data_IF_672833120964
#
_entry.id   IF_672833120964
#
_cell.length_a   1.000
_cell.length_b   1.000
_cell.length_c   1.000
_cell.angle_alpha   90.00
_cell.angle_beta   90.00
_cell.angle_gamma   90.00
#
_symmetry.space_group_name_H-M   'P 1'
#
loop_
_entity.id
_entity.type
_entity.pdbx_description
1 polymer ?
#
# COMPACT_ATOMS: atom_id res chain seq x y z
N UNK A 1 -3.32 20.92 77.97
CA UNK A 1 -4.20 20.14 78.20
C UNK A 1 -4.55 19.29 77.53
N UNK A 2 -4.35 17.87 77.93
CA UNK A 2 -4.87 16.53 77.43
C UNK A 2 -5.60 16.00 76.28
N UNK A 3 -5.50 15.35 75.54
CA UNK A 3 -6.67 14.52 74.87
C UNK A 3 -5.81 13.18 73.98
N UNK A 4 -6.41 12.31 74.83
CA UNK A 4 -6.04 10.51 74.23
C UNK A 4 -6.10 10.20 73.00
N UNK A 5 -4.94 9.49 72.43
CA UNK A 5 -5.15 8.56 71.59
C UNK A 5 -6.08 7.00 71.76
N UNK A 6 -6.77 7.24 70.89
CA UNK A 6 -7.88 5.80 70.97
C UNK A 6 -7.34 5.12 69.75
N UNK A 7 -6.92 4.12 69.98
CA UNK A 7 -6.08 2.88 69.21
C UNK A 7 -7.91 1.65 68.86
N UNK A 8 -8.28 1.82 67.34
CA UNK A 8 -9.28 0.78 67.25
C UNK A 8 -8.09 -0.94 67.30
N UNK A 9 -8.97 -1.58 67.87
CA UNK A 9 -9.17 -3.06 68.21
C UNK A 9 -9.02 -4.27 66.76
N UNK A 10 -7.80 -4.95 66.51
CA UNK A 10 -7.88 -5.82 65.67
C UNK A 10 -8.88 -7.39 65.90
N UNK A 11 -9.89 -7.55 65.03
CA UNK A 11 -10.94 -8.72 65.33
C UNK A 11 -9.27 -10.07 65.03
N UNK A 12 -9.70 -11.12 66.00
CA UNK A 12 -9.37 -12.57 66.13
C UNK A 12 -9.60 -13.31 65.03
N UNK A 13 -8.61 -14.20 64.42
CA UNK A 13 -9.16 -14.69 62.92
C UNK A 13 -9.63 -16.59 63.88
N UNK A 14 -10.22 -16.80 63.59
CA UNK A 14 -11.10 -18.40 63.85
C UNK A 14 -10.30 -19.04 63.04
N UNK A 15 -9.75 -19.83 63.30
CA UNK A 15 -9.22 -20.95 62.21
C UNK A 15 -10.27 -21.97 61.68
N UNK A 16 -10.21 -22.08 60.62
CA UNK A 16 -11.19 -23.41 60.24
C UNK A 16 -10.26 -24.21 59.72
N UNK A 17 -10.43 -25.68 59.76
CA UNK A 17 -10.03 -26.59 59.87
C UNK A 17 -9.82 -26.80 58.31
N UNK A 18 -8.93 -27.59 57.49
CA UNK A 18 -9.07 -28.26 56.39
C UNK A 18 -9.73 -29.32 55.72
N UNK A 19 -11.01 -28.89 54.62
CA UNK A 19 -11.77 -29.51 54.67
C UNK A 19 -11.17 -31.08 53.95
N UNK A 20 -11.64 -32.71 54.14
CA UNK A 20 -10.85 -33.41 53.66
C UNK A 20 -12.03 -33.78 52.59
N UNK A 21 -11.47 -34.03 50.94
CA UNK A 21 -11.94 -34.23 49.88
C UNK A 21 -12.34 -35.17 49.99
N UNK A 22 -13.46 -35.47 49.32
CA UNK A 22 -14.77 -37.18 49.34
C UNK A 22 -14.00 -38.03 48.79
N UNK A 23 -14.63 -39.63 48.21
CA UNK A 23 -13.50 -40.62 48.23
C UNK A 23 -13.94 -40.91 47.01
N UNK A 24 -13.00 -40.74 45.90
CA UNK A 24 -12.65 -41.52 44.32
C UNK A 24 -14.12 -42.38 44.47
N UNK A 25 -15.12 -42.47 44.02
CA UNK A 25 -15.73 -43.98 43.40
C UNK A 25 -15.01 -44.54 41.95
N UNK A 26 -14.70 -46.36 42.47
CA UNK A 26 -14.47 -46.92 41.00
C UNK A 26 -15.04 -46.75 40.05
N UNK A 27 -14.51 -46.61 38.78
CA UNK A 27 -14.87 -46.52 37.71
C UNK A 27 -15.51 -48.19 36.89
N UNK A 28 -16.56 -48.06 36.94
CA UNK A 28 -17.68 -49.75 36.46
C UNK A 28 -16.24 -50.26 35.13
N UNK A 29 -16.00 -51.72 35.32
CA UNK A 29 -15.24 -52.26 34.24
C UNK A 29 -15.98 -52.65 32.78
N UNK A 30 -15.55 -51.71 31.83
CA UNK A 30 -16.21 -52.26 30.59
C UNK A 30 -16.21 -53.59 29.92
N UNK A 31 -17.25 -54.42 29.90
CA UNK A 31 -17.76 -55.52 29.01
C UNK A 31 -16.53 -56.00 28.08
N UNK A 32 -16.48 -57.51 27.91
CA UNK A 32 -14.92 -57.73 26.93
C UNK A 32 -16.41 -57.16 25.63
N UNK A 33 -15.65 -56.81 24.57
CA UNK A 33 -15.73 -57.07 23.05
C UNK A 33 -15.51 -58.48 22.55
N UNK A 34 -16.59 -58.45 21.44
CA UNK A 34 -16.14 -59.38 20.77
C UNK A 34 -15.09 -59.50 19.97
N UNK A 35 -14.61 -60.71 19.94
CA UNK A 35 -13.41 -61.73 19.03
C UNK A 35 -14.08 -60.76 17.40
N UNK A 36 -13.18 -60.50 16.69
CA UNK A 36 -13.32 -60.28 15.23
C UNK A 36 -12.73 -61.31 14.58
N UNK A 37 -13.61 -62.42 13.82
CA UNK A 37 -12.77 -62.76 13.20
C UNK A 37 -12.81 -62.47 11.98
N UNK A 38 -11.45 -62.84 11.28
CA UNK A 38 -10.74 -62.48 10.04
C UNK A 38 -11.90 -63.41 8.61
N UNK A 39 -13.03 -62.88 7.86
CA UNK A 39 -13.41 -63.17 6.40
C UNK A 39 -11.87 -64.15 5.67
N UNK A 40 -12.33 -65.33 5.53
CA UNK A 40 -12.08 -66.29 4.64
C UNK A 40 -11.73 -65.52 3.12
N UNK A 41 -10.44 -65.68 2.70
CA UNK A 41 -9.34 -65.68 1.76
C UNK A 41 -10.20 -66.13 0.68
N UNK A 42 -11.03 -65.58 -0.01
CA UNK A 42 -11.46 -66.10 -1.75
C UNK A 42 -10.72 -65.26 -2.77
N UNK A 43 -9.49 -66.49 -3.31
CA UNK A 43 -9.10 -66.22 -4.53
C UNK A 43 -8.23 -65.56 -5.05
N UNK A 44 -7.15 -65.31 -5.64
CA UNK A 44 -5.86 -64.98 -6.02
C UNK A 44 -6.84 -64.14 -7.83
N UNK A 45 -7.43 -65.21 -8.68
CA UNK A 45 -7.41 -64.68 -9.32
C UNK A 45 -9.00 -63.17 -9.35
N UNK A 46 -9.35 -62.78 -8.42
CA UNK A 46 -10.19 -61.09 -8.49
C UNK A 46 -9.38 -59.78 -8.64
N UNK A 47 -8.20 -60.54 -7.47
CA UNK A 47 -7.07 -58.74 -7.38
C UNK A 47 -6.21 -58.96 -8.66
N UNK A 48 -5.83 -59.80 -9.26
CA UNK A 48 -5.29 -59.63 -10.51
C UNK A 48 -6.17 -58.34 -11.38
N UNK A 49 -7.66 -58.59 -12.04
CA UNK A 49 -8.17 -58.29 -12.73
C UNK A 49 -8.39 -56.70 -12.26
N UNK A 50 -8.24 -56.34 -11.13
CA UNK A 50 -8.63 -54.99 -10.14
C UNK A 50 -7.09 -54.38 -10.25
N UNK A 51 -6.04 -54.94 -9.80
CA UNK A 51 -4.96 -54.56 -9.85
C UNK A 51 -4.61 -53.74 -11.48
N UNK A 52 -4.56 -54.82 -12.43
CA UNK A 52 -4.30 -54.20 -13.66
C UNK A 52 -4.79 -53.17 -14.29
N UNK A 53 -5.78 -53.06 -13.73
CA UNK A 53 -7.29 -52.28 -14.33
C UNK A 53 -6.94 -51.10 -13.40
N UNK A 54 -6.73 -51.31 -12.75
CA UNK A 54 -5.77 -49.90 -11.63
C UNK A 54 -4.71 -49.30 -11.85
N UNK A 55 -4.06 -50.37 -12.06
CA UNK A 55 -2.64 -49.58 -12.57
C UNK A 55 -2.60 -49.11 -14.12
N UNK A 56 -3.26 -49.63 -15.33
CA UNK A 56 -3.33 -49.04 -16.43
C UNK A 56 -4.08 -47.62 -16.30
N UNK A 57 -5.49 -47.44 -15.45
CA UNK A 57 -5.84 -46.59 -15.58
C UNK A 57 -5.27 -45.31 -14.84
N UNK A 58 -4.41 -45.49 -13.74
CA UNK A 58 -3.11 -44.50 -13.14
C UNK A 58 -2.21 -44.51 -14.01
N UNK A 59 -1.41 -45.16 -14.89
CA UNK A 59 -0.51 -45.62 -15.40
C UNK A 59 -0.69 -43.78 -16.96
N UNK A 60 -2.01 -44.43 -17.44
CA UNK A 60 -2.86 -43.57 -17.96
C UNK A 60 -2.87 -41.91 -17.93
N UNK A 61 -3.13 -41.60 -16.76
CA UNK A 61 -3.07 -40.44 -15.98
C UNK A 61 -2.11 -40.07 -15.99
N UNK A 62 -1.07 -40.88 -15.09
CA UNK A 62 -0.29 -40.08 -15.12
C UNK A 62 0.51 -39.40 -16.78
N UNK A 63 0.92 -40.04 -17.43
CA UNK A 63 0.97 -40.21 -18.66
C UNK A 63 0.42 -39.07 -19.33
N UNK A 64 -0.61 -38.77 -19.32
CA UNK A 64 -1.74 -37.66 -19.78
C UNK A 64 -1.10 -35.89 -19.21
N UNK A 65 -1.38 -36.49 -17.49
CA UNK A 65 -0.69 -35.69 -16.94
C UNK A 65 0.84 -34.74 -16.95
N UNK A 66 1.80 -36.02 -17.48
CA UNK A 66 2.93 -35.77 -18.42
C UNK A 66 3.24 -34.66 -19.81
N UNK A 67 2.16 -35.09 -20.26
CA UNK A 67 2.20 -35.01 -21.24
C UNK A 67 1.48 -33.26 -21.11
N UNK A 68 0.67 -33.22 -20.77
CA UNK A 68 0.46 -31.96 -20.61
C UNK A 68 0.71 -30.81 -19.44
N UNK A 69 2.00 -31.55 -18.85
CA UNK A 69 3.28 -30.53 -18.27
C UNK A 69 4.07 -30.47 -19.03
N UNK A 70 4.59 -31.25 -20.05
CA UNK A 70 5.32 -31.04 -20.96
C UNK A 70 5.18 -30.28 -22.29
N UNK A 71 4.10 -30.41 -22.84
CA UNK A 71 3.65 -29.06 -23.32
C UNK A 71 3.65 -27.63 -23.00
N UNK A 72 2.72 -27.73 -21.54
CA UNK A 72 2.85 -26.72 -20.67
C UNK A 72 4.35 -25.92 -20.56
N UNK A 73 5.31 -26.39 -20.05
CA UNK A 73 6.90 -26.47 -20.43
C UNK A 73 6.89 -26.17 -21.26
N UNK A 74 6.84 -26.75 -22.55
CA UNK A 74 7.59 -26.21 -23.62
C UNK A 74 6.76 -24.67 -24.11
N UNK A 75 5.05 -24.40 -24.31
CA UNK A 75 5.07 -23.11 -24.42
C UNK A 75 5.72 -22.12 -23.45
N UNK A 76 5.77 -22.04 -22.71
CA UNK A 76 6.81 -21.37 -21.52
C UNK A 76 7.61 -21.25 -22.29
N UNK A 77 8.66 -22.34 -22.09
CA UNK A 77 10.06 -22.24 -22.68
C UNK A 77 10.30 -21.18 -24.23
N UNK A 78 9.21 -21.57 -25.02
CA UNK A 78 8.91 -21.14 -25.85
C UNK A 78 8.94 -19.17 -26.18
N UNK A 79 7.98 -19.23 -24.85
CA UNK A 79 7.56 -17.57 -24.99
C UNK A 79 8.82 -16.73 -24.31
N UNK A 80 9.45 -17.80 -23.25
CA UNK A 80 10.37 -16.88 -22.74
C UNK A 80 11.79 -16.79 -23.68
N UNK A 81 11.45 -18.19 -24.62
CA UNK A 81 13.31 -18.06 -25.65
C UNK A 81 12.71 -16.59 -26.91
N UNK A 82 11.40 -16.58 -27.28
CA UNK A 82 10.66 -15.30 -28.11
C UNK A 82 10.83 -14.15 -27.49
N UNK A 83 10.72 -13.86 -25.89
CA UNK A 83 10.85 -13.19 -25.90
C UNK A 83 12.54 -12.59 -25.19
N UNK A 84 13.08 -13.20 -24.98
CA UNK A 84 14.95 -13.51 -25.39
C UNK A 84 15.61 -12.72 -26.46
N UNK A 85 15.22 -13.38 -28.13
CA UNK A 85 15.70 -13.69 -29.05
C UNK A 85 14.98 -12.35 -29.74
N UNK A 86 14.02 -11.74 -29.41
CA UNK A 86 13.28 -10.54 -29.42
C UNK A 86 14.97 -9.04 -29.36
N UNK A 87 15.60 -9.06 -30.07
CA UNK A 87 16.55 -8.29 -29.50
C UNK A 87 16.02 -7.11 -29.00
N UNK A 88 17.13 -6.55 -27.81
CA UNK A 88 16.71 -5.08 -26.76
C UNK A 88 16.72 -4.11 -27.90
N UNK A 89 15.47 -3.38 -28.19
CA UNK A 89 14.95 -2.24 -28.19
C UNK A 89 14.61 -1.89 -27.09
N UNK A 90 14.27 -0.88 -26.25
CA UNK A 90 14.10 -0.89 -25.29
C UNK A 90 12.57 -0.88 -25.44
N UNK A 91 11.80 -0.45 -23.92
CA UNK A 91 10.31 -1.48 -23.53
C UNK A 91 9.35 -0.53 -24.50
N UNK A 92 9.05 -1.72 -25.43
CA UNK A 92 7.95 -1.12 -26.26
C UNK A 92 7.27 -1.47 -25.46
N UNK A 93 6.36 -0.36 -25.57
CA UNK A 93 4.85 -0.10 -24.58
C UNK A 93 3.64 -1.31 -25.33
N UNK A 94 3.71 -2.44 -25.58
CA UNK A 94 2.99 -3.29 -25.71
C UNK A 94 1.52 -3.73 -25.22
N UNK A 95 0.71 -3.88 -25.27
CA UNK A 95 -0.54 -3.56 -24.54
C UNK A 95 -0.86 -2.28 -23.99
N UNK A 96 -1.37 -1.40 -24.55
CA UNK A 96 -2.05 0.46 -23.99
C UNK A 96 -3.41 -0.43 -24.18
N UNK A 97 -3.99 0.16 -23.58
CA UNK A 97 -5.58 0.19 -22.97
C UNK A 97 -5.88 1.78 -23.32
N UNK A 98 -6.79 2.43 -23.82
CA UNK A 98 -7.14 3.18 -25.01
C UNK A 98 -7.86 4.16 -23.50
N UNK A 99 -7.57 5.03 -22.77
CA UNK A 99 -8.85 5.94 -21.79
C UNK A 99 -9.47 7.06 -22.84
N UNK A 100 -8.68 7.65 -23.59
CA UNK A 100 -9.74 8.25 -24.44
C UNK A 100 -8.98 8.59 -26.46
N UNK A 101 -9.95 9.24 -26.75
CA UNK A 101 -9.45 9.16 -28.48
C UNK A 101 -9.12 8.06 -29.46
N UNK A 102 -8.68 8.16 -30.27
CA UNK A 102 -8.73 6.96 -31.28
C UNK A 102 -7.79 5.57 -30.60
N UNK A 103 -8.60 4.53 -30.82
CA UNK A 103 -8.42 3.30 -30.55
C UNK A 103 -6.90 2.78 -30.68
N UNK A 104 -6.34 3.18 -31.50
CA UNK A 104 -4.86 3.06 -32.21
C UNK A 104 -3.91 4.16 -32.28
N UNK A 105 -3.08 4.54 -32.31
CA UNK A 105 -2.59 5.25 -32.66
C UNK A 105 -0.75 5.48 -32.85
N UNK A 106 -0.06 5.90 -33.49
CA UNK A 106 1.68 6.58 -33.63
C UNK A 106 1.75 6.86 -32.30
N UNK A 107 2.78 6.02 -31.34
CA UNK A 107 3.53 6.94 -31.00
C UNK A 107 3.78 8.13 -30.33
N UNK A 108 3.96 9.00 -31.72
CA UNK A 108 3.96 10.64 -31.69
C UNK A 108 2.86 10.67 -31.48
N UNK A 109 1.68 10.30 -31.69
CA UNK A 109 0.33 10.61 -31.19
C UNK A 109 -0.12 10.06 -30.26
N UNK A 110 0.21 9.05 -29.10
CA UNK A 110 -0.20 8.70 -27.88
C UNK A 110 -0.01 9.42 -26.92
N UNK A 111 -0.61 10.05 -26.01
CA UNK A 111 -0.04 10.03 -24.64
C UNK A 111 -0.14 9.14 -23.79
N UNK A 112 1.11 8.96 -22.81
CA UNK A 112 1.09 8.24 -22.15
C UNK A 112 0.01 8.95 -20.29
N UNK A 113 -0.93 7.90 -20.24
CA UNK A 113 -1.44 7.70 -18.82
C UNK A 113 -0.78 6.91 -17.72
N UNK A 114 -0.63 7.64 -16.74
CA UNK A 114 0.28 6.62 -15.27
C UNK A 114 -0.79 7.04 -14.29
N UNK A 115 -1.04 5.93 -13.80
CA UNK A 115 -2.20 6.02 -12.72
C UNK A 115 -1.27 6.34 -11.46
N UNK A 116 -1.34 7.38 -10.43
CA UNK A 116 -1.32 7.96 -9.22
C UNK A 116 -1.89 7.70 -8.47
N UNK A 117 -2.76 6.41 -7.81
CA UNK A 117 -3.81 6.25 -6.93
C UNK A 117 -3.81 5.49 -5.79
N UNK A 118 -4.26 5.48 -4.80
CA UNK A 118 -4.07 5.18 -3.42
C UNK A 118 -2.96 6.00 -2.48
N UNK A 119 -2.28 5.31 -1.86
CA UNK A 119 -1.58 5.59 -0.81
C UNK A 119 0.07 5.39 -1.67
N UNK A 120 1.20 6.91 -1.74
CA UNK A 120 1.97 7.23 -2.56
C UNK A 120 3.28 6.18 -1.33
N UNK A 121 3.91 5.19 -1.54
CA UNK A 121 4.90 4.50 -1.13
C UNK A 121 6.19 4.76 -1.71
N UNK A 122 6.93 4.65 -1.21
CA UNK A 122 9.04 4.89 -1.45
C UNK A 122 8.84 3.82 -3.09
N UNK A 123 9.04 2.57 -2.23
CA UNK A 123 9.18 1.42 -3.39
C UNK A 123 8.13 0.13 -2.84
N UNK A 124 7.82 -1.01 -3.53
CA UNK A 124 7.41 -2.11 -2.94
C UNK A 124 8.04 -3.65 -2.87
N UNK A 125 7.58 -3.88 -1.75
CA UNK A 125 8.06 -5.23 -1.23
C UNK A 125 7.30 -6.27 -2.22
N UNK A 126 7.94 -7.40 -2.69
CA UNK A 126 7.16 -8.61 -3.34
C UNK A 126 5.73 -9.10 -2.89
N UNK A 127 5.32 -8.41 -1.88
CA UNK A 127 4.41 -8.71 -1.29
C UNK A 127 2.99 -8.52 -2.14
N UNK A 128 1.28 -8.67 -1.81
CA UNK A 128 0.66 -9.00 -2.18
C UNK A 128 0.32 -7.30 -1.11
N UNK A 129 -0.29 -6.64 -2.29
CA UNK A 129 -1.02 -5.08 -1.88
C UNK A 129 -2.50 -5.88 -1.62
N UNK A 130 -3.14 -5.13 -0.24
CA UNK A 130 -4.62 -5.15 -0.25
C UNK A 130 -5.26 -3.97 -0.08
N UNK A 131 -4.97 -2.86 -0.52
CA UNK A 131 -5.14 -1.51 -0.79
C UNK A 131 -4.23 -1.25 -1.97
N UNK A 132 -5.29 -0.51 -3.16
CA UNK A 132 -4.72 0.69 -4.40
C UNK A 132 -3.06 1.26 -3.37
N UNK A 133 -1.79 0.98 -4.07
CA UNK A 133 -1.08 1.70 -3.65
C UNK A 133 -0.25 2.07 -5.17
N UNK A 134 0.55 3.47 -4.89
CA UNK A 134 1.67 3.96 -5.57
C UNK A 134 3.09 3.58 -5.32
N UNK A 135 3.41 3.16 -6.02
CA UNK A 135 5.54 3.42 -6.21
C UNK A 135 6.37 4.27 -5.81
N UNK A 136 6.66 5.57 -5.69
CA UNK A 136 6.83 6.14 -6.27
C UNK A 136 8.40 6.28 -7.41
N UNK A 137 9.32 5.11 -6.41
CA UNK A 137 10.87 4.54 -7.27
C UNK A 137 10.22 3.96 -8.69
N UNK A 138 9.35 3.29 -8.32
CA UNK A 138 8.65 2.81 -10.01
C UNK A 138 8.15 3.56 -11.01
N UNK A 139 7.18 4.82 -10.57
CA UNK A 139 6.93 5.64 -11.41
C UNK A 139 8.28 6.29 -11.75
N UNK A 140 9.17 6.44 -10.82
CA UNK A 140 10.31 7.52 -11.36
C UNK A 140 11.30 6.89 -12.58
N UNK A 141 11.50 5.46 -12.62
CA UNK A 141 12.00 4.92 -12.97
C UNK A 141 11.35 4.60 -14.43
N UNK A 142 9.59 4.65 -14.40
CA UNK A 142 9.37 4.40 -15.78
C UNK A 142 9.99 5.81 -16.17
N UNK A 143 9.65 7.10 -15.86
CA UNK A 143 9.60 8.14 -16.73
C UNK A 143 10.36 8.32 -17.29
N UNK A 144 12.16 8.04 -15.94
CA UNK A 144 13.46 8.25 -16.68
C UNK A 144 13.62 7.09 -17.89
N UNK A 145 13.15 5.79 -18.33
CA UNK A 145 13.12 5.08 -19.01
C UNK A 145 12.62 5.77 -20.59
N UNK A 146 11.33 6.93 -20.32
CA UNK A 146 10.58 7.33 -21.44
C UNK A 146 11.86 8.24 -22.24
N UNK A 147 11.56 7.55 -23.52
CA UNK A 147 12.63 8.25 -24.49
C UNK A 147 11.64 9.47 -25.15
N UNK A 148 12.06 10.20 -26.48
CA UNK A 148 11.82 11.52 -27.40
C UNK A 148 10.42 10.65 -27.65
N UNK A 149 10.66 9.59 -28.40
CA UNK A 149 9.97 8.85 -29.45
C UNK A 149 9.02 7.72 -28.79
N UNK A 150 8.69 7.32 -27.50
CA UNK A 150 8.24 6.78 -27.02
C UNK A 150 5.96 7.15 -26.85
N UNK A 151 6.14 8.79 -26.66
CA UNK A 151 4.94 9.08 -26.55
C UNK A 151 5.13 10.32 -26.92
N UNK A 152 4.25 10.95 -27.16
CA UNK A 152 4.09 12.74 -27.80
C UNK A 152 4.14 13.30 -26.03
N UNK A 153 3.73 12.80 -25.17
CA UNK A 153 3.89 13.55 -23.42
C UNK A 153 3.50 12.21 -22.46
N UNK A 154 3.17 13.06 -21.52
CA UNK A 154 2.81 12.39 -19.97
C UNK A 154 1.45 13.10 -19.39
N UNK A 155 0.08 12.02 -19.03
CA UNK A 155 -0.83 12.27 -18.62
C UNK A 155 -0.75 11.17 -17.22
N UNK A 156 -0.83 12.29 -15.93
CA UNK A 156 -0.59 11.53 -14.32
C UNK A 156 -1.71 11.54 -13.69
N UNK A 157 -2.51 10.56 -13.95
CA UNK A 157 -3.80 10.28 -13.44
C UNK A 157 -3.60 10.04 -11.79
N UNK A 158 -4.36 11.60 -11.14
CA UNK A 158 -4.54 11.57 -10.04
C UNK A 158 -5.37 11.21 -8.62
N UNK A 159 -5.29 10.20 -7.73
CA UNK A 159 -6.41 10.07 -6.95
C UNK A 159 -5.85 9.49 -5.85
N UNK A 160 -4.89 10.32 -5.20
CA UNK A 160 -4.46 9.97 -4.11
C UNK A 160 -4.18 11.16 -2.62
N UNK A 161 -4.38 10.57 -1.64
CA UNK A 161 -4.40 11.32 -0.32
C UNK A 161 -2.70 11.75 -0.04
N UNK A 162 -1.81 11.54 -0.79
CA UNK A 162 -0.52 11.31 -0.63
C UNK A 162 0.44 10.00 -0.40
N UNK A 163 1.44 10.60 0.54
CA UNK A 163 1.93 9.37 1.20
C UNK A 163 3.52 9.41 1.75
N UNK A 164 4.50 8.24 1.68
CA UNK A 164 5.94 9.01 2.07
C UNK A 164 6.67 10.07 1.04
N UNK A 165 6.84 10.78 1.92
CA UNK A 165 8.39 11.82 1.19
C UNK A 165 8.76 11.96 0.20
N UNK A 166 9.57 11.20 0.35
CA UNK A 166 10.29 10.45 -0.88
C UNK A 166 9.80 9.26 -2.04
N UNK A 167 8.98 8.66 -1.95
CA UNK A 167 7.90 8.15 -2.50
C UNK A 167 7.61 9.38 -3.56
N UNK A 168 6.49 10.67 -3.29
CA UNK A 168 5.96 11.42 -3.85
C UNK A 168 7.20 12.31 -4.62
N UNK A 169 8.56 12.54 -3.69
CA UNK A 169 9.67 13.72 -3.79
C UNK A 169 10.31 12.78 -5.36
N UNK A 170 10.23 11.54 -5.51
CA UNK A 170 10.72 10.82 -6.44
C UNK A 170 10.25 11.25 -7.74
N UNK A 171 8.63 10.98 -7.79
CA UNK A 171 7.72 11.12 -8.86
C UNK A 171 7.80 12.74 -9.25
N UNK A 172 8.07 13.35 -8.45
CA UNK A 172 8.37 14.51 -8.77
C UNK A 172 9.87 15.54 -9.38
N UNK A 173 10.34 14.72 -9.07
CA UNK A 173 11.83 14.69 -9.24
C UNK A 173 12.11 14.18 -11.01
N UNK A 174 11.32 12.89 -10.98
CA UNK A 174 11.02 12.72 -12.09
C UNK A 174 10.24 13.09 -12.76
N UNK A 175 9.32 13.82 -12.86
CA UNK A 175 8.41 14.75 -13.84
C UNK A 175 8.95 15.57 -14.41
N UNK A 176 9.79 16.40 -13.41
CA UNK A 176 11.17 17.26 -13.85
C UNK A 176 12.10 16.67 -15.02
N UNK A 177 13.02 15.81 -14.10
CA UNK A 177 13.76 14.96 -15.46
C UNK A 177 13.07 14.88 -16.78
N UNK A 178 12.44 14.00 -16.32
CA UNK A 178 11.40 13.85 -18.00
C UNK A 178 10.98 14.69 -18.90
N UNK A 179 10.36 16.22 -18.64
CA UNK A 179 10.43 17.49 -19.01
C UNK A 179 11.59 17.93 -19.47
N UNK A 180 13.00 18.43 -18.40
CA UNK A 180 14.08 18.60 -19.03
C UNK A 180 14.59 17.69 -20.29
N UNK A 181 15.05 16.59 -20.14
CA UNK A 181 15.34 15.82 -21.46
C UNK A 181 14.78 15.45 -22.27
N UNK A 182 13.69 15.34 -22.45
CA UNK A 182 12.84 15.37 -23.57
C UNK A 182 12.05 16.21 -24.24
N UNK A 183 11.66 17.17 -23.26
CA UNK A 183 11.32 18.08 -23.86
C UNK A 183 9.42 18.43 -23.80
N UNK A 184 8.56 17.23 -23.65
CA UNK A 184 7.74 16.89 -23.82
C UNK A 184 7.09 17.57 -22.29
N UNK A 185 5.74 18.21 -22.62
CA UNK A 185 4.65 18.04 -22.28
C UNK A 185 4.50 16.77 -20.50
N UNK A 186 3.90 17.05 -19.42
CA UNK A 186 3.02 16.84 -18.32
C UNK A 186 2.38 17.46 -18.05
N UNK A 187 0.68 16.81 -17.85
CA UNK A 187 -0.53 17.47 -17.69
C UNK A 187 -0.58 16.88 -16.46
N UNK A 188 -1.25 16.95 -15.14
CA UNK A 188 -1.64 16.38 -14.08
C UNK A 188 -3.14 16.57 -13.88
N UNK A 189 -3.96 15.56 -14.01
CA UNK A 189 -5.51 15.71 -14.20
C UNK A 189 -6.06 14.53 -12.92
N UNK A 190 -6.70 15.40 -12.02
CA UNK A 190 -6.90 15.17 -10.46
C UNK A 190 -8.85 14.35 -11.12
N UNK A 191 -8.67 13.57 -10.50
CA UNK A 191 -9.94 11.83 -10.35
C UNK A 191 -10.65 11.77 -8.74
N UNK A 192 -10.88 12.76 -8.52
CA UNK A 192 -11.20 12.73 -6.92
C UNK A 192 -10.04 13.74 -5.82
N UNK A 193 -9.74 13.00 -5.79
CA UNK A 193 -8.09 13.85 -4.55
C UNK A 193 -6.84 13.72 -4.76
N UNK A 194 -6.04 15.56 -4.42
CA UNK A 194 -5.02 15.11 -4.89
C UNK A 194 -4.34 16.10 -3.63
N UNK A 195 -3.78 15.40 -2.65
CA UNK A 195 -3.60 16.04 -1.42
C UNK A 195 -2.17 15.67 -1.03
N UNK A 196 -1.69 16.40 -0.42
CA UNK A 196 -0.07 16.21 0.63
C UNK A 196 0.76 15.46 -0.48
N UNK A 197 1.40 14.28 -0.34
CA UNK A 197 1.99 13.49 -1.76
C UNK A 197 1.56 13.37 -2.89
N UNK A 198 0.77 13.77 -2.97
CA UNK A 198 -0.09 13.95 -4.23
C UNK A 198 0.16 15.41 -5.10
N UNK A 199 -0.05 16.40 -4.09
CA UNK A 199 0.20 17.70 -4.49
C UNK A 199 1.51 18.09 -5.16
N UNK A 200 2.39 17.26 -4.04
CA UNK A 200 3.80 17.57 -4.05
C UNK A 200 4.24 16.61 -5.73
N UNK A 201 3.89 16.06 -5.98
CA UNK A 201 4.29 14.99 -6.62
C UNK A 201 3.44 15.42 -7.89
N UNK A 202 2.35 16.41 -8.31
CA UNK A 202 1.82 16.99 -9.69
C UNK A 202 2.50 18.38 -9.51
N UNK A 203 3.02 19.02 -8.45
CA UNK A 203 3.61 20.55 -8.82
C UNK A 203 3.82 20.79 -9.69
N UNK A 204 5.12 20.14 -10.29
CA UNK A 204 6.07 20.21 -11.36
C UNK A 204 5.37 20.09 -12.41
N UNK A 205 3.92 19.70 -12.70
CA UNK A 205 3.28 19.49 -14.05
C UNK A 205 3.31 20.58 -14.86
N UNK A 206 3.27 20.41 -16.33
CA UNK A 206 3.15 22.06 -17.11
C UNK A 206 1.99 22.65 -16.85
N UNK A 207 0.72 21.46 -16.47
CA UNK A 207 -0.38 22.13 -16.44
C UNK A 207 -1.47 21.04 -15.42
N UNK A 208 -2.11 21.58 -14.36
CA UNK A 208 -2.50 20.66 -13.81
C UNK A 208 -4.31 21.32 -13.51
N UNK A 209 -5.07 20.41 -14.04
CA UNK A 209 -6.61 20.15 -14.29
C UNK A 209 -7.33 19.02 -13.29
N UNK A 210 -8.01 19.82 -12.47
CA UNK A 210 -8.96 18.72 -11.64
C UNK A 210 -10.49 18.59 -12.46
N UNK A 211 -11.31 17.48 -12.10
CA UNK A 211 -12.29 16.76 -12.38
C UNK A 211 -13.34 17.70 -11.46
N UNK A 212 -14.62 17.71 -11.96
CA UNK A 212 -15.77 18.71 -11.43
C UNK A 212 -15.35 17.67 -9.86
N UNK A 213 -15.76 18.43 -8.38
CA UNK A 213 -15.83 17.61 -6.93
C UNK A 213 -14.49 16.90 -6.73
N UNK A 214 -13.48 17.29 -7.29
CA UNK A 214 -12.28 17.21 -7.07
C UNK A 214 -11.73 18.24 -5.95
N UNK A 215 -10.52 17.38 -5.17
CA UNK A 215 -10.23 17.69 -3.76
C UNK A 215 -8.91 18.22 -4.23
N UNK A 216 -7.95 18.89 -3.68
CA UNK A 216 -6.85 19.29 -4.04
C UNK A 216 -6.09 20.30 -2.89
N UNK A 217 -4.57 20.11 -2.00
CA UNK A 217 -4.01 20.85 -1.42
C UNK A 217 -3.12 19.88 -0.25
N UNK A 218 -3.33 20.46 1.10
CA UNK A 218 -2.96 19.68 2.44
C UNK A 218 -1.29 20.06 2.16
N UNK A 219 -0.48 20.53 1.71
CA UNK A 219 0.59 21.68 1.84
C UNK A 219 1.07 21.24 3.25
N UNK A 220 1.76 19.85 4.05
CA UNK A 220 2.28 19.83 5.37
C UNK A 220 2.79 18.38 5.30
N UNK A 221 3.34 18.48 6.46
CA UNK A 221 4.07 16.84 6.93
C UNK A 221 3.33 16.95 8.16
N UNK A 222 3.34 15.42 8.62
CA UNK A 222 2.85 14.90 9.75
C UNK A 222 3.72 13.68 9.90
N UNK A 223 3.92 13.71 11.23
CA UNK A 223 4.81 12.56 11.85
C UNK A 223 3.72 12.40 12.96
N UNK A 224 3.42 11.05 13.12
CA UNK A 224 2.97 9.81 14.08
C UNK A 224 1.82 9.21 13.38
N UNK A 225 0.58 8.81 14.41
CA UNK A 225 -0.11 9.57 15.53
C UNK A 225 1.19 8.80 17.22
N UNK A 226 1.35 9.62 18.10
CA UNK A 226 2.23 8.70 19.32
C UNK A 226 0.86 8.83 20.47
N UNK A 227 0.79 7.26 20.63
CA UNK A 227 -0.20 6.82 21.25
C UNK A 227 0.47 6.74 22.35
N UNK A 228 -0.21 7.30 23.99
CA UNK A 228 0.02 7.45 25.31
C UNK A 228 -0.84 6.66 26.10
N UNK A 229 -0.10 5.55 26.78
CA UNK A 229 -0.93 4.85 27.80
C UNK A 229 -0.18 5.54 29.01
N UNK A 230 -1.94 5.51 30.10
CA UNK A 230 -1.78 6.12 31.50
C UNK A 230 -2.89 5.04 32.03
N UNK A 231 -2.65 4.52 33.42
CA UNK A 231 -2.79 3.83 34.34
C UNK A 231 -3.47 2.30 33.56
N UNK A 232 -3.06 2.17 32.98
CA UNK A 232 -3.54 0.60 32.00
C UNK A 232 -3.96 -0.50 32.74
N UNK A 233 -4.40 -0.92 32.68
CA UNK A 233 -5.23 -2.12 34.18
C UNK A 233 -5.30 -3.44 33.30
N UNK A 234 -5.63 -3.47 32.08
CA UNK A 234 -5.71 -4.42 31.00
C UNK A 234 -5.12 -4.08 29.50
N UNK A 235 -4.72 -5.52 29.18
CA UNK A 235 -4.68 -5.82 27.91
C UNK A 235 -5.28 -7.15 27.05
N UNK A 236 -5.73 -6.67 25.88
CA UNK A 236 -6.39 -8.01 25.06
C UNK A 236 -5.45 -8.87 24.44
N UNK A 237 -6.25 -10.05 25.01
CA UNK A 237 -4.80 -10.70 23.84
C UNK A 237 -5.03 -11.33 22.91
N UNK A 238 -4.06 -12.04 22.05
CA UNK A 238 -4.47 -12.81 20.46
C UNK A 238 -4.43 -14.26 20.84
N UNK A 239 -3.95 -14.61 19.35
CA UNK A 239 -4.31 -16.11 19.65
C UNK A 239 -3.07 -16.84 20.03
N UNK A 240 -1.85 -16.14 19.76
CA UNK A 240 -0.40 -16.74 20.48
C UNK A 240 0.25 -15.66 21.54
N UNK A 241 -1.01 -14.97 22.04
CA UNK A 241 -0.35 -13.99 23.24
C UNK A 241 -1.39 -13.58 24.25
N UNK A 242 -1.70 -14.41 25.44
CA UNK A 242 -2.53 -14.04 26.41
C UNK A 242 -2.70 -12.67 26.67
N UNK A 243 -4.18 -11.85 27.13
CA UNK A 243 -4.24 -11.05 27.98
C UNK A 243 -3.82 -11.28 29.05
N UNK A 244 -3.52 -9.54 29.59
CA UNK A 244 -3.47 -9.43 31.08
C UNK A 244 -4.21 -8.36 31.52
N UNK A 245 -4.58 -8.74 33.01
CA UNK A 245 -5.45 -7.91 33.66
C UNK A 245 -4.35 -7.51 34.84
N UNK A 246 -4.90 -6.55 35.48
CA UNK A 246 -3.95 -6.29 36.88
C UNK A 246 -4.95 -5.02 37.32
N UNK A 247 -4.62 -4.73 38.91
CA UNK A 247 -5.04 -3.79 39.46
C UNK A 247 -3.86 -2.86 40.12
N UNK A 248 -2.42 -3.17 39.62
CA UNK A 248 -1.09 -2.25 39.65
C UNK A 248 -0.83 -1.65 38.39
N UNK A 249 -1.88 -1.83 37.45
CA UNK A 249 -1.37 -1.18 36.22
C UNK A 249 -0.34 -2.14 35.36
N UNK A 250 0.29 -1.63 34.43
CA UNK A 250 0.81 -2.43 33.19
C UNK A 250 1.82 -1.46 32.46
N UNK A 251 3.05 -1.43 32.91
CA UNK A 251 4.36 -0.61 32.55
C UNK A 251 5.08 -1.39 31.52
N UNK A 252 5.76 -0.76 30.34
CA UNK A 252 6.85 -1.77 29.74
C UNK A 252 8.09 -0.74 29.39
N UNK A 253 9.33 -1.63 30.00
CA UNK A 253 10.51 -0.50 30.14
C UNK A 253 11.19 -1.29 29.38
N UNK A 254 12.38 -0.65 27.96
CA UNK A 254 12.83 -0.51 27.45
C UNK A 254 14.69 -0.48 28.02
N UNK A 255 15.66 -1.37 28.41
CA UNK A 255 16.77 -1.72 28.80
C UNK A 255 17.67 -0.84 27.46
N UNK A 256 17.92 0.18 27.26
CA UNK A 256 18.70 0.71 26.23
C UNK A 256 19.66 1.49 26.42
N UNK A 257 21.04 1.60 24.98
CA UNK A 257 22.33 2.36 25.48
C UNK A 257 21.66 3.56 23.82
N UNK A 258 22.13 4.80 24.52
CA UNK A 258 22.21 6.35 23.53
C UNK A 258 20.46 7.21 24.15
N UNK A 259 20.43 7.95 24.07
CA UNK A 259 19.54 8.82 24.52
C UNK A 259 18.61 8.88 23.58
N UNK A 260 17.66 8.27 23.57
CA UNK A 260 16.05 8.42 22.53
C UNK A 260 15.83 7.13 22.29
N UNK A 261 16.63 6.33 22.45
CA UNK A 261 16.80 4.95 21.59
C UNK A 261 15.48 4.25 21.91
N UNK A 262 14.96 4.76 23.06
CA UNK A 262 13.35 4.02 23.19
C UNK A 262 12.20 5.21 23.18
N UNK A 263 12.65 6.19 22.12
CA UNK A 263 11.99 7.22 21.52
C UNK A 263 10.22 6.67 20.54
N UNK A 264 9.27 6.59 20.94
CA UNK A 264 7.97 6.21 20.73
C UNK A 264 7.18 5.36 21.77
N UNK A 265 8.12 4.80 23.13
CA UNK A 265 7.33 4.27 23.78
C UNK A 265 6.47 4.36 24.92
N UNK A 266 5.13 4.06 24.33
CA UNK A 266 3.93 4.56 24.83
C UNK A 266 3.46 4.57 26.22
N UNK A 267 4.40 4.05 26.88
CA UNK A 267 4.31 4.47 28.83
C UNK A 267 4.94 5.26 29.38
N UNK A 268 5.86 5.95 28.64
CA UNK A 268 6.76 6.89 29.29
C UNK A 268 6.24 8.38 28.37
N UNK A 269 6.28 9.71 28.72
CA UNK A 269 6.54 11.26 28.17
C UNK A 269 7.08 11.32 27.19
N UNK A 270 6.91 11.62 25.78
CA UNK A 270 8.13 12.28 25.35
C UNK A 270 8.97 13.46 26.22
N UNK A 271 10.01 12.80 25.38
CA UNK A 271 11.16 14.37 26.51
C UNK A 271 11.16 15.56 25.68
N UNK A 272 11.69 16.82 26.07
CA UNK A 272 11.27 18.07 25.57
C UNK A 272 12.45 17.75 24.06
N UNK A 273 13.79 17.12 24.41
CA UNK A 273 14.88 16.83 23.07
C UNK A 273 13.98 16.19 22.27
N UNK A 274 13.25 14.89 22.34
CA UNK A 274 12.92 14.07 21.22
C UNK A 274 11.53 14.75 20.55
N UNK A 275 10.70 15.31 21.17
CA UNK A 275 9.68 16.33 20.52
C UNK A 275 10.77 17.65 20.15
N UNK A 276 11.56 18.49 19.89
CA UNK A 276 12.19 19.34 19.26
C UNK A 276 12.90 18.46 18.25
N UNK A 277 13.89 17.57 18.58
CA UNK A 277 14.24 16.98 17.22
C UNK A 277 12.98 16.66 16.19
N UNK A 278 12.39 15.86 16.84
CA UNK A 278 11.19 15.60 15.60
C UNK A 278 10.61 17.07 14.72
N UNK A 279 10.61 17.61 15.46
CA UNK A 279 10.01 19.14 15.16
C UNK A 279 10.77 20.17 14.08
N UNK A 280 11.62 20.07 14.69
CA UNK A 280 12.53 20.39 13.62
C UNK A 280 13.20 20.11 12.53
N UNK A 281 12.94 18.14 12.55
CA UNK A 281 12.99 17.49 10.84
C UNK A 281 11.84 17.67 10.36
N UNK A 282 10.35 17.53 11.13
CA UNK A 282 9.20 18.08 10.21
C UNK A 282 8.93 19.78 9.72
N UNK A 283 9.93 20.61 10.35
CA UNK A 283 9.88 21.90 9.80
C UNK A 283 10.91 21.88 8.34
N UNK A 284 11.70 21.11 8.71
CA UNK A 284 13.19 21.02 7.67
C UNK A 284 12.30 20.51 6.45
N UNK A 285 11.35 19.24 6.43
CA UNK A 285 10.68 18.94 5.28
C UNK A 285 9.41 19.47 4.61
N UNK A 286 8.99 20.14 5.57
CA UNK A 286 8.29 21.10 5.33
C UNK A 286 8.39 22.44 4.57
N UNK A 287 9.49 23.18 5.05
CA UNK A 287 10.16 23.98 4.24
C UNK A 287 10.40 23.70 2.72
N UNK A 288 10.82 22.51 2.42
CA UNK A 288 10.94 21.72 1.00
C UNK A 288 9.88 21.81 0.69
N UNK A 289 8.97 20.97 1.39
CA UNK A 289 7.59 21.32 0.22
C UNK A 289 6.96 22.55 -0.22
N UNK A 290 7.05 23.38 1.06
CA UNK A 290 6.77 24.90 0.40
C UNK A 290 7.16 25.38 -0.36
N UNK A 291 8.48 25.49 -0.29
CA UNK A 291 9.09 25.73 -1.31
C UNK A 291 9.61 25.14 -3.17
N UNK A 292 9.03 23.60 -3.18
CA UNK A 292 8.77 23.37 -4.08
C UNK A 292 7.59 23.75 -4.98
N UNK A 293 6.29 23.64 -4.04
CA UNK A 293 5.08 24.31 -4.75
C UNK A 293 5.14 25.77 -4.72
N UNK A 294 6.09 26.13 -3.87
CA UNK A 294 6.05 27.80 -4.45
C UNK A 294 6.85 28.23 -5.75
N UNK A 295 7.50 27.57 -5.77
CA UNK A 295 8.36 27.48 -7.21
C UNK A 295 7.65 27.11 -8.57
N UNK A 296 7.49 26.05 -8.49
CA UNK A 296 6.14 25.67 -9.76
C UNK A 296 4.99 25.98 -9.94
N UNK A 297 4.32 26.33 -8.65
CA UNK A 297 2.77 27.26 -8.66
C UNK A 297 3.16 28.44 -8.31
N UNK A 298 4.19 29.18 -8.37
CA UNK A 298 4.60 30.69 -8.40
C UNK A 298 3.84 31.55 -6.97
N UNK A 299 3.36 31.06 -6.14
CA UNK A 299 2.63 30.89 -5.06
C UNK A 299 4.28 31.60 -4.15
N UNK A 300 3.69 32.83 -3.56
CA UNK A 300 4.90 33.49 -2.25
C UNK A 300 4.61 32.04 -1.21
N UNK A 301 6.09 31.77 -0.59
CA UNK A 301 6.14 30.81 0.33
C UNK A 301 5.57 31.34 1.93
N UNK A 302 5.37 32.45 2.40
CA UNK A 302 4.75 32.85 2.75
C UNK A 302 2.88 32.28 3.07
N UNK A 303 2.61 32.89 1.60
CA UNK A 303 1.32 32.68 1.46
C UNK A 303 0.89 31.59 1.42
N UNK A 304 1.75 30.33 1.16
CA UNK A 304 1.80 29.06 1.11
C UNK A 304 1.22 28.38 3.00
N UNK A 305 2.64 28.81 3.57
CA UNK A 305 2.55 28.77 5.03
C UNK A 305 1.22 29.17 5.78
N UNK A 306 1.05 30.66 5.52
CA UNK A 306 -0.29 31.58 6.46
C UNK A 306 -1.48 31.51 5.83
N UNK A 307 -1.73 31.56 4.58
CA UNK A 307 -3.36 31.73 4.15
C UNK A 307 -3.36 30.22 3.20
N UNK A 308 -2.79 29.19 2.89
CA UNK A 308 -2.98 27.81 1.94
C UNK A 308 -3.55 26.76 3.60
N UNK A 309 -2.08 27.17 4.08
CA UNK A 309 -2.17 26.31 5.36
C UNK A 309 -1.77 24.28 4.62
N UNK A 310 -2.31 23.63 5.41
CA UNK A 310 -2.82 21.99 5.02
C UNK A 310 -3.82 22.09 4.93
N UNK A 311 -4.77 22.74 4.83
CA UNK A 311 -6.47 22.81 4.22
C UNK A 311 -6.08 21.75 2.84
N UNK A 312 -7.49 20.95 2.33
CA UNK A 312 -8.12 20.99 1.07
C UNK A 312 -8.64 21.94 0.59
N UNK A 313 -8.88 22.02 -0.78
CA UNK A 313 -9.64 23.08 -1.63
C UNK A 313 -10.44 22.25 -2.12
N UNK A 314 -11.90 22.92 -3.29
CA UNK A 314 -12.50 22.35 -3.68
C UNK A 314 -12.07 22.77 -5.38
N UNK A 315 -12.59 22.62 -6.53
CA UNK A 315 -11.73 23.38 -7.47
C UNK A 315 -11.54 24.54 -7.85
N UNK A 316 -12.60 24.99 -7.97
CA UNK A 316 -12.84 26.51 -7.92
C UNK A 316 -11.73 27.16 -6.98
N UNK A 317 -11.77 27.05 -5.51
CA UNK A 317 -11.07 27.65 -4.69
C UNK A 317 -9.64 26.94 -5.05
N UNK A 318 -9.28 26.24 -5.65
CA UNK A 318 -7.71 25.47 -5.95
C UNK A 318 -7.55 26.71 -7.05
N UNK A 319 -8.43 27.21 -7.57
CA UNK A 319 -7.77 28.08 -9.08
C UNK A 319 -7.76 29.23 -8.59
N UNK A 320 -8.38 29.69 -7.49
CA UNK A 320 -8.30 31.24 -6.76
C UNK A 320 -6.86 30.86 -6.33
N UNK A 321 -6.24 30.34 -6.32
CA UNK A 321 -5.28 30.45 -5.00
C UNK A 321 -4.33 29.78 -5.87
N UNK A 322 -4.41 29.34 -7.23
CA UNK A 322 -3.17 29.15 -8.29
C UNK A 322 -2.79 27.41 -8.00
N UNK A 323 -3.60 26.69 -6.84
CA UNK A 323 -2.69 25.54 -6.98
C UNK A 323 -3.25 24.46 -8.27
N UNK A 324 -4.07 24.79 -8.53
CA UNK A 324 -4.51 24.30 -9.92
C UNK A 324 -4.73 24.95 -11.07
N UNK A 325 -4.90 24.74 -12.35
CA UNK A 325 -4.46 25.75 -13.42
C UNK A 325 -6.10 25.75 -14.72
N UNK A 326 -6.89 24.55 -13.94
CA UNK A 326 -8.49 24.53 -14.48
C UNK A 326 -9.21 23.37 -13.97
N UNK A 327 -10.58 23.68 -14.10
CA UNK A 327 -11.25 22.50 -13.72
C UNK A 327 -12.40 22.48 -14.60
N UNK A 328 -12.31 20.78 -15.21
CA UNK A 328 -13.30 20.27 -16.02
C UNK A 328 -13.17 18.97 -15.95
N UNK A 329 -14.26 18.28 -16.77
CA UNK A 329 -14.46 17.07 -17.43
C UNK A 329 -13.42 16.18 -17.93
N UNK A 330 -13.47 15.14 -17.93
CA UNK A 330 -12.92 13.92 -18.27
C UNK A 330 -12.30 14.14 -19.94
N UNK A 331 -13.47 14.07 -20.57
CA UNK A 331 -13.30 14.50 -21.74
C UNK A 331 -12.17 16.00 -22.44
N UNK A 332 -13.33 16.98 -21.60
CA UNK A 332 -12.36 18.38 -21.73
C UNK A 332 -10.97 18.24 -21.47
N UNK A 333 -10.54 17.74 -20.13
CA UNK A 333 -9.19 17.38 -19.60
C UNK A 333 -8.12 16.82 -20.54
N UNK A 334 -8.95 15.58 -21.23
CA UNK A 334 -7.60 14.47 -22.24
C UNK A 334 -7.71 15.74 -23.62
N UNK A 335 -8.72 16.26 -23.99
CA UNK A 335 -8.55 17.12 -25.19
C UNK A 335 -7.56 18.69 -24.57
N UNK A 336 -7.88 19.10 -23.88
CA UNK A 336 -6.40 20.16 -23.49
C UNK A 336 -5.50 19.69 -23.41
N UNK A 337 -5.33 18.61 -23.05
CA UNK A 337 -3.87 18.31 -22.52
C UNK A 337 -3.16 17.42 -23.98
N UNK A 338 -3.73 17.44 -24.99
CA UNK A 338 -3.58 16.49 -26.12
C UNK A 338 -3.03 17.90 -27.12
N UNK A 339 -3.89 19.11 -26.93
CA UNK A 339 -3.88 20.00 -27.80
C UNK A 339 -2.51 20.77 -27.09
N UNK A 340 -2.07 20.97 -25.77
CA UNK A 340 -1.17 21.27 -25.05
C UNK A 340 0.04 20.75 -25.74
N UNK A 341 -0.35 19.49 -25.99
CA UNK A 341 1.09 18.70 -26.91
C UNK A 341 1.09 19.08 -28.19
N UNK A 342 0.42 19.56 -28.66
CA UNK A 342 0.21 19.85 -29.74
C UNK A 342 -0.42 18.74 -30.84
N UNK A 343 -0.94 17.73 -30.44
CA UNK A 343 -1.71 16.86 -31.25
C UNK A 343 -3.10 17.35 -31.71
N UNK A 344 -3.33 16.86 -32.86
CA UNK A 344 -4.96 16.49 -32.82
C UNK A 344 -5.85 15.87 -32.03
N UNK A 345 -6.68 16.80 -31.83
CA UNK A 345 -7.78 15.74 -31.28
C UNK A 345 -8.53 14.74 -31.55
N UNK A 346 -8.80 15.11 -33.02
CA UNK A 346 -9.37 13.53 -33.90
C UNK A 346 -8.41 12.21 -33.95
N UNK A 347 -7.27 12.40 -33.98
CA UNK A 347 -6.26 11.41 -34.38
C UNK A 347 -5.57 11.00 -32.94
N UNK A 348 -5.06 11.98 -31.70
CA UNK A 348 -4.83 11.53 -30.43
C UNK A 348 -5.47 10.40 -29.83
N UNK A 349 -4.29 9.93 -29.29
CA UNK A 349 -4.76 9.22 -28.23
C UNK A 349 -4.37 9.05 -26.66
N UNK A 350 -5.07 8.83 -25.83
CA UNK A 350 -4.68 8.78 -24.10
C UNK A 350 -4.76 7.40 -24.07
N UNK A 351 -3.56 6.93 -23.47
CA UNK A 351 -3.48 5.28 -23.40
C UNK A 351 -2.75 4.97 -21.99
N UNK A 352 -2.88 4.21 -21.56
CA UNK A 352 -2.64 3.65 -19.92
C UNK A 352 -1.97 1.67 -20.23
N UNK A 353 -0.85 1.68 -19.71
CA UNK A 353 -0.43 0.19 -19.63
C UNK A 353 -1.64 -0.92 -19.38
N UNK A 354 -1.77 -1.55 -19.81
CA UNK A 354 -3.02 -2.77 -19.51
C UNK A 354 -2.10 -3.38 -18.43
N UNK A 355 -2.88 -3.68 -17.47
CA UNK A 355 -2.69 -4.61 -16.21
C UNK A 355 -2.56 -5.98 -16.48
N UNK A 356 -1.70 -6.88 -15.75
CA UNK A 356 -1.13 -8.25 -16.16
C UNK A 356 -2.39 -8.79 -15.98
N UNK A 357 -3.33 -9.75 -17.14
CA UNK A 357 -4.52 -10.73 -16.35
C UNK A 357 -4.08 -11.54 -15.50
N UNK A 358 -4.79 -11.94 -14.65
CA UNK A 358 -4.80 -13.04 -13.44
C UNK A 358 -4.31 -14.29 -13.81
N UNK A 359 -3.78 -14.88 -15.31
CA UNK A 359 -3.41 -15.95 -15.77
C UNK A 359 -1.91 -15.23 -15.83
N UNK A 360 -1.79 -14.40 -16.52
CA UNK A 360 -0.03 -13.95 -16.49
C UNK A 360 0.27 -13.15 -15.34
N UNK A 361 -0.33 -13.12 -14.14
CA UNK A 361 -0.03 -13.13 -12.68
C UNK A 361 0.45 -14.30 -12.02
N UNK A 362 -0.50 -15.11 -12.35
CA UNK A 362 0.14 -16.55 -12.01
C UNK A 362 1.28 -17.41 -12.74
N UNK A 363 1.71 -16.63 -13.64
CA UNK A 363 2.84 -17.03 -14.92
C UNK A 363 4.15 -16.17 -14.40
N UNK A 364 3.64 -15.20 -13.39
CA UNK A 364 5.10 -14.41 -13.13
C UNK A 364 5.00 -13.02 -13.21
N UNK A 365 4.49 -12.63 -14.31
CA UNK A 365 3.91 -11.33 -14.85
C UNK A 365 3.56 -10.57 -13.61
N UNK A 366 4.30 -9.19 -13.51
CA UNK A 366 4.01 -7.94 -12.32
C UNK A 366 2.50 -7.61 -12.28
N UNK A 367 1.50 -7.64 -11.31
CA UNK A 367 0.33 -6.73 -11.30
C UNK A 367 0.42 -5.49 -11.22
N UNK A 368 1.65 -4.80 -11.23
CA UNK A 368 1.87 -3.23 -11.35
C UNK A 368 2.28 -2.88 -12.62
N UNK A 369 1.29 -1.66 -12.59
CA UNK A 369 1.29 -1.08 -14.18
C UNK A 369 2.15 0.47 -13.72
N UNK A 370 3.47 0.67 -14.08
CA UNK A 370 4.25 2.22 -13.92
C UNK A 370 4.08 2.20 -12.28
N UNK A 371 4.28 1.32 -11.61
CA UNK A 371 4.27 1.12 -10.13
C UNK A 371 2.96 1.45 -9.36
N UNK A 372 2.33 1.58 -10.11
CA UNK A 372 0.77 1.33 -9.00
C UNK A 372 -0.08 0.47 -9.58
N UNK A 373 -0.36 -0.49 -7.83
CA UNK A 373 -0.84 -1.25 -8.24
C UNK A 373 -2.67 -1.43 -7.56
N UNK A 374 -3.23 -1.80 -8.51
CA UNK A 374 -4.51 -1.89 -8.35
C UNK A 374 -4.98 -2.95 -6.64
N UNK A 375 -5.71 -2.33 -6.34
CA UNK A 375 -6.63 -3.11 -4.99
C UNK A 375 -7.15 -4.34 -5.51
N UNK A 376 -6.55 -5.58 -4.71
CA UNK A 376 -7.07 -6.84 -4.87
C UNK A 376 -8.53 -6.89 -3.89
N UNK A 377 -9.65 -7.63 -4.81
CA UNK A 377 -10.69 -7.59 -3.75
C UNK A 377 -10.48 -8.50 -2.70
N UNK A 378 -11.13 -7.94 -1.84
CA UNK A 378 -10.96 -8.43 -0.15
C UNK A 378 -11.56 -9.83 0.38
N UNK A 379 -10.43 -10.32 1.15
CA UNK A 379 -11.11 -11.44 1.55
C UNK A 379 -10.41 -11.39 3.21
N UNK A 380 -9.30 -10.49 3.62
CA UNK A 380 -8.50 -10.22 4.75
C UNK A 380 -7.82 -9.34 4.83
N UNK A 381 -7.85 -8.22 5.54
CA UNK A 381 -7.52 -7.19 6.52
C UNK A 381 -5.77 -7.42 6.08
N UNK A 382 -4.81 -6.60 5.28
CA UNK A 382 -3.43 -6.52 5.41
C UNK A 382 -3.09 -5.32 6.15
N UNK A 383 -2.30 -4.80 7.13
CA UNK A 383 -1.62 -4.11 7.28
C UNK A 383 -0.23 -3.15 6.12
N UNK A 384 -0.69 -2.03 6.01
CA UNK A 384 0.62 -1.66 5.13
C UNK A 384 1.79 -1.32 5.72
N UNK A 385 2.78 -1.72 4.79
CA UNK A 385 3.89 -0.88 5.66
C UNK A 385 4.53 0.20 6.07
N UNK A 386 3.16 1.32 5.73
CA UNK A 386 3.44 2.28 6.59
C UNK A 386 2.82 1.78 7.92
N UNK A 387 2.45 1.34 8.05
CA UNK A 387 1.57 0.49 9.80
C UNK A 387 2.30 -0.62 10.34
N UNK A 388 3.10 -0.98 9.82
CA UNK A 388 4.10 -2.14 10.18
C UNK A 388 5.51 -1.75 10.50
N UNK A 389 6.02 -0.92 10.22
CA UNK A 389 7.32 -0.31 10.37
C UNK A 389 7.64 0.46 11.49
N UNK A 390 8.81 1.34 11.35
CA UNK A 390 9.26 2.26 12.30
C UNK A 390 8.54 3.36 12.08
N UNK A 391 8.22 4.28 12.49
CA UNK A 391 7.89 5.69 11.89
C UNK A 391 8.01 6.75 11.13
N UNK A 392 7.77 7.37 10.36
CA UNK A 392 8.20 7.83 8.87
C UNK A 392 7.60 8.89 8.58
N UNK A 393 8.23 10.21 8.68
CA UNK A 393 7.28 11.64 8.07
C UNK A 393 6.88 11.49 6.67
N UNK A 394 5.46 11.63 6.75
CA UNK A 394 4.45 11.31 6.07
C UNK A 394 3.75 13.03 5.06
N UNK A 395 3.59 12.58 3.92
CA UNK A 395 2.96 13.67 3.35
C UNK A 395 1.75 13.27 3.00
N UNK A 396 0.64 13.30 3.97
CA UNK A 396 -0.82 12.28 4.00
C UNK A 396 -2.04 13.02 4.49
N UNK A 397 -3.07 13.07 3.87
CA UNK A 397 -4.24 13.66 4.29
C UNK A 397 -4.81 12.55 4.44
N UNK A 398 -5.45 12.87 5.77
CA UNK A 398 -7.01 12.22 6.34
C UNK A 398 -6.39 11.23 7.39
N UNK A 399 -7.05 10.54 8.61
CA UNK A 399 -6.85 9.88 9.56
C UNK A 399 -5.61 8.85 9.38
N UNK A 400 -4.64 8.67 9.48
CA UNK A 400 -3.45 7.81 9.51
C UNK A 400 -4.21 6.02 10.13
N UNK A 401 -5.15 6.38 10.73
CA UNK A 401 -5.98 4.58 11.06
C UNK A 401 -6.73 4.37 9.95
N UNK A 402 -6.80 5.44 8.93
CA UNK A 402 -7.39 5.06 7.79
C UNK A 402 -6.73 3.65 6.63
N UNK A 403 -5.34 4.05 6.96
CA UNK A 403 -4.47 3.45 5.75
C UNK A 403 -4.40 1.91 7.21
N UNK A 404 -4.10 1.68 7.69
CA UNK A 404 -3.73 1.22 9.47
C UNK A 404 -4.81 0.36 10.16
N UNK A 405 -6.03 0.55 9.57
CA UNK A 405 -7.64 0.32 10.34
C UNK A 405 -7.88 -1.57 10.54
#
# INVERSE_FOLDING_TARGET
MSSTHEHPQTPTAQGGAPSVPPPVQPIPAMPPQPAFMPPRERSFRRGFGLGAGAGLGAGTVVLVLGVIGSLITALIYGAVLSAATSGASGPRVTGLETVWGAETAAPAQTVLAIPIEGAIQADGGDGFALTASTYGYEIARTLDALGTDDAAGVVLLMNTPGGTINGSRAIADAVERYQSRTRKKVVAFVQGLSASGGMYAMAGADRIIADHGSLVGSIGVIFGPFVRYKDVVATSGSFVEAGVSTTGGITQEYLTQGTGKDFGNPFRAMTTQERKVITDGLANEYDAFVGWVATHRRIAPATIKDDLGAYIYDGKTAIDKKLIDAQMGPDEAFRDAVQLMGLDAATARVAKRKAASALEQLLGASARVYGYQPAVPQGTRASSLICTGTPQPLLWHGPVTSICG
#
